data_IF_705724233710
#
_entry.id   IF_705724233710
#
_cell.length_a   1.000
_cell.length_b   1.000
_cell.length_c   1.000
_cell.angle_alpha   90.00
_cell.angle_beta   90.00
_cell.angle_gamma   90.00
#
_symmetry.space_group_name_H-M   'P 1'
#
loop_
_entity.id
_entity.type
_entity.pdbx_description
1 polymer ?
#
# COMPACT_ATOMS: atom_id res chain seq x y z
N UNK A 1 -4.54 -0.27 -16.73
CA UNK A 1 -6.03 -0.79 -17.60
C UNK A 1 -5.37 -2.45 -17.74
N UNK A 2 -4.87 -3.12 -18.81
CA UNK A 2 -5.05 -4.83 -18.73
C UNK A 2 -5.17 -5.22 -17.74
N UNK A 3 -3.94 -5.02 -16.74
CA UNK A 3 -3.31 -5.71 -15.29
C UNK A 3 -4.61 -5.43 -14.40
N UNK A 4 -4.92 -4.52 -14.38
CA UNK A 4 -6.21 -3.76 -13.50
C UNK A 4 -7.72 -4.26 -13.58
N UNK A 5 -8.05 -4.54 -14.71
CA UNK A 5 -9.02 -5.02 -15.60
C UNK A 5 -9.51 -6.90 -15.19
N UNK A 6 -7.80 -7.12 -15.41
CA UNK A 6 -7.76 -8.73 -14.62
C UNK A 6 -7.97 -9.07 -13.07
N UNK A 7 -7.18 -7.85 -12.35
CA UNK A 7 -7.26 -7.93 -11.01
C UNK A 7 -8.78 -7.75 -10.27
N UNK A 8 -9.82 -6.61 -10.53
CA UNK A 8 -10.60 -6.48 -10.53
C UNK A 8 -11.56 -7.68 -11.07
N UNK A 9 -11.41 -8.48 -12.09
CA UNK A 9 -11.91 -9.62 -12.84
C UNK A 9 -11.76 -10.90 -11.57
N UNK A 10 -10.78 -10.72 -11.48
CA UNK A 10 -10.15 -12.27 -10.38
C UNK A 10 -10.95 -12.12 -9.02
N UNK A 11 -10.64 -10.69 -8.13
CA UNK A 11 -11.32 -10.59 -7.40
C UNK A 11 -12.86 -10.89 -6.97
N UNK A 12 -13.23 -10.56 -8.10
CA UNK A 12 -15.05 -10.98 -8.30
C UNK A 12 -15.35 -11.96 -8.80
N UNK A 13 -14.77 -12.87 -9.03
CA UNK A 13 -14.57 -14.09 -9.12
C UNK A 13 -14.56 -15.33 -8.42
N UNK A 14 -13.58 -14.76 -7.87
CA UNK A 14 -13.46 -15.33 -5.97
C UNK A 14 -14.03 -14.89 -5.14
N UNK A 15 -14.57 -14.06 -5.30
CA UNK A 15 -15.54 -13.49 -4.08
C UNK A 15 -16.70 -14.35 -3.36
N UNK A 16 -16.86 -15.09 -2.37
CA UNK A 16 -17.95 -15.39 -1.53
C UNK A 16 -19.59 -15.51 -1.96
N UNK A 17 -19.34 -14.14 -2.62
CA UNK A 17 -20.95 -13.61 -3.11
C UNK A 17 -21.00 -13.07 -4.89
N UNK A 18 -20.60 -14.55 -5.38
CA UNK A 18 -21.35 -14.69 -6.67
C UNK A 18 -22.19 -14.63 -7.45
N UNK A 19 -23.25 -14.57 -6.80
CA UNK A 19 -24.56 -14.52 -7.22
C UNK A 19 -25.33 -13.32 -7.08
N UNK A 20 -24.47 -12.63 -6.04
CA UNK A 20 -25.13 -11.02 -5.33
C UNK A 20 -24.36 -10.36 -6.20
N UNK A 21 -23.17 -10.54 -6.82
CA UNK A 21 -22.36 -9.88 -8.15
C UNK A 21 -22.87 -10.01 -9.05
N UNK A 22 -23.86 -11.61 -9.49
CA UNK A 22 -24.04 -11.01 -11.29
C UNK A 22 -25.32 -10.16 -11.13
N UNK A 23 -26.20 -10.00 -9.95
CA UNK A 23 -27.43 -9.65 -9.46
C UNK A 23 -27.60 -8.58 -10.04
N UNK A 24 -26.07 -8.01 -9.15
CA UNK A 24 -25.64 -6.59 -9.44
C UNK A 24 -25.32 -6.13 -10.69
N UNK A 25 -24.69 -6.95 -11.50
CA UNK A 25 -24.05 -6.96 -12.89
C UNK A 25 -25.21 -6.68 -13.78
N UNK A 26 -26.46 -7.33 -13.68
CA UNK A 26 -27.69 -7.33 -14.27
C UNK A 26 -28.73 -5.85 -14.11
N UNK A 27 -28.41 -5.53 -12.70
CA UNK A 27 -29.20 -4.43 -12.24
C UNK A 27 -28.28 -3.31 -13.37
N UNK A 28 -27.08 -2.91 -12.78
CA UNK A 28 -26.05 -1.99 -13.92
C UNK A 28 -26.08 -2.28 -15.44
N UNK A 29 -26.33 -3.29 -15.76
CA UNK A 29 -27.07 -3.29 -16.88
C UNK A 29 -28.19 -2.78 -17.60
N UNK A 30 -29.63 -3.69 -16.76
CA UNK A 30 -30.32 -3.47 -17.04
C UNK A 30 -30.93 -1.37 -17.12
N UNK A 31 -30.50 -0.49 -15.86
CA UNK A 31 -30.59 0.35 -16.06
C UNK A 31 -29.55 1.66 -17.55
N UNK A 32 -28.48 0.86 -17.30
CA UNK A 32 -27.80 1.50 -18.70
C UNK A 32 -28.53 1.39 -20.21
N UNK A 33 -29.24 0.37 -20.28
CA UNK A 33 -29.93 -0.09 -21.53
C UNK A 33 -31.29 0.06 -21.22
N UNK A 34 -31.86 0.94 -20.90
CA UNK A 34 -33.75 1.39 -20.47
C UNK A 34 -33.38 2.86 -21.72
N UNK A 35 -34.58 2.65 -22.63
CA UNK A 35 -34.78 2.91 -23.45
C UNK A 35 -34.99 4.68 -23.74
N UNK A 36 -34.67 5.07 -22.25
CA UNK A 36 -34.67 7.00 -22.72
C UNK A 36 -32.96 7.13 -22.28
N UNK A 37 -31.91 6.38 -22.26
CA UNK A 37 -30.44 6.62 -22.10
C UNK A 37 -30.32 6.44 -23.23
N UNK A 38 -28.79 7.32 -23.80
CA UNK A 38 -28.10 7.38 -24.86
C UNK A 38 -27.97 5.89 -25.33
N UNK A 39 -27.36 5.27 -26.56
CA UNK A 39 -27.35 3.92 -26.45
C UNK A 39 -25.87 3.63 -26.46
N UNK A 40 -25.39 3.41 -25.05
CA UNK A 40 -23.97 2.89 -24.69
C UNK A 40 -23.81 1.98 -25.32
N UNK A 41 -22.15 2.10 -26.03
CA UNK A 41 -21.60 0.54 -26.32
C UNK A 41 -21.50 -0.08 -25.28
N UNK A 42 -21.58 -1.76 -25.89
CA UNK A 42 -21.21 -2.74 -24.90
C UNK A 42 -20.31 -3.25 -24.36
N UNK A 43 -19.04 -2.66 -24.90
CA UNK A 43 -18.21 -2.10 -23.80
C UNK A 43 -17.92 -1.73 -22.77
N UNK A 44 -18.47 -0.45 -22.97
CA UNK A 44 -18.53 0.63 -21.81
C UNK A 44 -19.73 0.18 -20.87
N UNK A 45 -20.36 -0.69 -20.90
CA UNK A 45 -21.16 -1.15 -20.43
C UNK A 45 -20.59 -2.16 -18.78
N UNK A 46 -20.34 -3.33 -19.93
CA UNK A 46 -19.23 -4.21 -18.89
C UNK A 46 -18.01 -3.30 -18.37
N UNK A 47 -17.37 -2.74 -18.64
CA UNK A 47 -16.65 -1.77 -17.98
C UNK A 47 -17.15 -1.22 -17.10
N UNK A 48 -18.29 -0.51 -16.61
CA UNK A 48 -19.07 0.33 -15.68
C UNK A 48 -19.59 -1.03 -14.58
N UNK A 49 -20.09 -2.11 -15.33
CA UNK A 49 -20.07 -3.30 -14.63
C UNK A 49 -19.29 -3.35 -13.49
N UNK A 50 -18.12 -4.29 -14.19
CA UNK A 50 -17.25 -5.04 -13.60
C UNK A 50 -17.12 -3.31 -12.78
N UNK A 51 -16.56 -1.99 -12.71
CA UNK A 51 -15.85 -1.32 -11.76
C UNK A 51 -16.59 -0.93 -10.48
N UNK A 52 -18.35 -0.78 -11.03
CA UNK A 52 -19.35 -0.63 -9.76
C UNK A 52 -19.41 -1.92 -9.31
N UNK A 53 -18.84 -3.14 -9.36
CA UNK A 53 -19.34 -4.28 -8.84
C UNK A 53 -17.90 -4.43 -7.82
N UNK A 54 -16.69 -4.19 -8.38
CA UNK A 54 -15.55 -4.01 -7.29
C UNK A 54 -15.67 -3.14 -6.95
N UNK A 55 -16.08 -2.22 -6.79
CA UNK A 55 -16.01 -0.90 -5.57
C UNK A 55 -17.10 -1.17 -4.84
N UNK A 56 -18.55 -1.65 -5.16
CA UNK A 56 -19.67 -1.99 -3.56
C UNK A 56 -18.58 -3.77 -3.29
N UNK A 57 -18.21 -4.53 -3.98
CA UNK A 57 -17.95 -5.82 -3.22
C UNK A 57 -16.39 -4.86 -1.90
N UNK A 58 -15.90 -4.49 -2.89
CA UNK A 58 -14.25 -3.83 -1.88
C UNK A 58 -14.55 -3.31 -0.66
N UNK A 59 -16.23 -2.35 -0.98
CA UNK A 59 -16.00 -1.24 0.00
C UNK A 59 -17.54 -2.31 0.94
N UNK A 60 -17.66 -3.39 0.32
CA UNK A 60 -19.28 -3.84 1.37
C UNK A 60 -19.46 -3.45 2.41
N UNK A 61 -18.36 -3.04 3.24
CA UNK A 61 -18.48 -3.36 4.70
C UNK A 61 -19.04 -1.92 5.44
N UNK A 62 -19.24 -0.77 4.44
CA UNK A 62 -19.45 0.35 4.18
C UNK A 62 -20.10 0.87 3.51
N UNK A 63 -21.04 -0.26 2.96
CA UNK A 63 -22.22 -0.37 2.01
C UNK A 63 -23.22 1.04 2.40
N UNK A 64 -23.37 0.98 4.00
CA UNK A 64 -24.52 2.06 3.86
C UNK A 64 -23.89 3.23 4.14
N UNK A 65 -22.62 3.83 3.68
CA UNK A 65 -22.11 5.24 4.00
C UNK A 65 -22.79 6.00 2.62
N UNK A 66 -23.18 7.15 3.18
CA UNK A 66 -23.76 7.93 1.86
C UNK A 66 -23.05 8.44 0.98
N UNK A 67 -21.68 8.85 1.54
CA UNK A 67 -19.92 9.50 0.43
C UNK A 67 -19.89 8.22 0.05
N UNK A 68 -20.00 6.47 -0.06
CA UNK A 68 -19.64 6.16 -0.43
C UNK A 68 -20.69 6.43 -2.43
N UNK A 69 -21.81 6.18 -1.84
CA UNK A 69 -22.81 6.47 -2.79
C UNK A 69 -22.14 7.98 -4.14
N UNK A 70 -22.24 9.11 -3.25
CA UNK A 70 -21.46 9.92 -3.82
C UNK A 70 -20.28 9.78 -4.65
N UNK A 71 -19.03 9.54 -3.85
CA UNK A 71 -17.77 9.27 -4.81
C UNK A 71 -18.28 7.75 -5.90
N UNK A 72 -19.09 7.05 -5.92
CA UNK A 72 -19.49 5.87 -6.78
C UNK A 72 -20.46 7.06 -8.34
N UNK A 73 -21.29 7.63 -8.02
CA UNK A 73 -21.67 8.77 -8.74
C UNK A 73 -20.96 9.56 -9.17
N UNK A 74 -20.46 10.50 -8.94
CA UNK A 74 -19.01 11.58 -9.23
C UNK A 74 -18.08 10.74 -10.36
N UNK A 75 -17.98 9.19 -9.83
CA UNK A 75 -16.70 8.75 -10.43
C UNK A 75 -17.49 8.08 -12.00
N UNK A 76 -18.44 7.76 -11.94
CA UNK A 76 -19.69 7.35 -12.68
C UNK A 76 -19.44 8.34 -13.94
N UNK A 77 -19.48 9.57 -13.49
CA UNK A 77 -19.91 11.05 -14.39
C UNK A 77 -17.80 11.54 -14.65
N UNK A 78 -17.20 11.22 -14.38
CA UNK A 78 -16.00 12.08 -14.27
C UNK A 78 -14.69 10.73 -14.95
N UNK A 79 -14.98 9.55 -15.17
CA UNK A 79 -14.51 8.11 -15.84
C UNK A 79 -14.89 7.86 -16.81
N UNK A 80 -16.70 7.78 -17.23
CA UNK A 80 -17.29 7.33 -17.92
C UNK A 80 -18.25 8.53 -18.65
N UNK A 81 -18.17 9.75 -18.36
CA UNK A 81 -18.93 10.90 -19.18
C UNK A 81 -20.81 10.42 -18.78
N UNK A 82 -21.15 9.78 -18.29
CA UNK A 82 -22.24 9.70 -17.72
C UNK A 82 -22.95 10.75 -16.83
N UNK A 83 -24.48 11.31 -17.64
CA UNK A 83 -24.93 12.15 -16.89
C UNK A 83 -25.02 11.98 -15.37
N UNK A 84 -24.82 12.47 -14.38
CA UNK A 84 -25.09 12.64 -12.98
C UNK A 84 -26.62 12.02 -12.76
N UNK A 85 -27.65 12.51 -13.52
CA UNK A 85 -28.45 11.74 -13.02
C UNK A 85 -28.98 10.58 -13.51
N UNK A 86 -28.48 9.89 -14.31
CA UNK A 86 -27.95 8.10 -14.82
C UNK A 86 -27.14 7.88 -13.75
N UNK A 87 -25.92 8.14 -13.50
CA UNK A 87 -25.06 7.73 -12.36
C UNK A 87 -25.69 7.51 -11.39
N UNK A 88 -26.44 8.30 -11.07
CA UNK A 88 -27.52 8.29 -9.17
C UNK A 88 -28.54 6.68 -9.45
N UNK A 89 -29.12 7.07 -10.45
CA UNK A 89 -30.42 5.85 -10.95
C UNK A 89 -29.64 4.47 -10.77
N UNK A 90 -28.14 4.48 -11.77
CA UNK A 90 -27.50 3.23 -11.58
C UNK A 90 -26.69 2.69 -10.37
N UNK A 91 -26.44 3.84 -9.67
CA UNK A 91 -25.46 3.52 -7.54
C UNK A 91 -26.72 3.33 -7.50
N UNK A 92 -27.66 4.23 -6.63
CA UNK A 92 -29.23 3.76 -6.01
C UNK A 92 -29.72 2.76 -6.18
N UNK A 93 -30.23 2.10 -7.81
CA UNK A 93 -30.57 0.84 -7.92
C UNK A 93 -29.49 -0.30 -7.81
N UNK A 94 -28.35 -0.20 -7.65
CA UNK A 94 -27.82 -1.08 -7.29
C UNK A 94 -26.96 -1.59 -5.71
N UNK A 95 -27.54 -0.66 -4.65
CA UNK A 95 -27.21 -0.16 -3.67
C UNK A 95 -28.76 -0.10 -2.39
N UNK A 96 -29.71 -0.43 -3.18
CA UNK A 96 -30.90 -0.76 -2.80
C UNK A 96 -31.09 -2.25 -3.10
N UNK A 97 -30.68 -2.76 -4.09
CA UNK A 97 -30.19 -4.42 -3.67
C UNK A 97 -29.23 -5.30 -2.68
N UNK A 98 -27.69 -4.06 -2.59
CA UNK A 98 -27.21 -4.73 -1.61
C UNK A 98 -27.62 -4.52 0.01
N UNK A 99 -28.64 -3.48 0.10
CA UNK A 99 -29.14 -3.08 1.33
C UNK A 99 -30.06 -4.25 1.87
N UNK A 100 -30.56 -4.57 0.96
CA UNK A 100 -31.35 -5.80 1.71
C UNK A 100 -30.88 -7.28 1.29
N UNK A 101 -29.73 -7.46 1.53
CA UNK A 101 -28.40 -8.78 1.26
C UNK A 101 -27.73 -8.60 2.62
N UNK A 102 -27.04 -6.99 3.01
CA UNK A 102 -26.15 -6.73 3.72
C UNK A 102 -26.88 -5.90 4.89
N UNK A 103 -26.97 -6.08 6.38
CA UNK A 103 -27.98 -5.32 6.86
C UNK A 103 -26.89 -4.62 7.56
N UNK A 104 -27.45 -3.55 8.24
CA UNK A 104 -26.62 -2.44 9.38
C UNK A 104 -26.50 -2.65 10.23
N UNK A 105 -25.39 -2.29 10.80
CA UNK A 105 -24.74 -2.74 12.43
C UNK A 105 -25.55 -1.60 13.14
N UNK A 106 -26.05 -2.90 13.79
CA UNK A 106 -26.65 -2.03 15.63
C UNK A 106 -26.09 -0.75 16.22
N UNK A 107 -26.62 0.14 15.92
CA UNK A 107 -26.61 1.46 16.90
C UNK A 107 -25.42 2.23 16.13
N UNK A 108 -25.27 1.99 14.77
CA UNK A 108 -24.56 2.83 13.81
C UNK A 108 -25.14 3.52 13.37
N UNK A 109 -24.96 4.86 13.21
CA UNK A 109 -25.36 5.89 12.87
C UNK A 109 -24.91 6.40 11.07
N UNK A 110 -25.82 7.00 10.11
CA UNK A 110 -25.27 7.16 8.59
C UNK A 110 -23.65 7.64 8.71
N UNK A 111 -23.69 8.87 9.85
CA UNK A 111 -21.89 9.34 10.00
C UNK A 111 -21.72 8.70 10.17
N UNK A 112 -21.57 7.37 11.37
CA UNK A 112 -20.52 6.24 11.98
C UNK A 112 -19.89 5.89 10.33
N UNK A 113 -21.38 5.37 9.33
CA UNK A 113 -20.40 4.80 8.40
C UNK A 113 -19.51 5.78 7.54
N UNK A 114 -20.21 6.79 7.05
CA UNK A 114 -19.17 7.96 6.43
C UNK A 114 -17.82 8.17 7.46
N UNK A 115 -17.39 7.98 8.31
CA UNK A 115 -16.59 8.38 9.30
C UNK A 115 -15.71 6.84 9.37
N UNK A 116 -15.98 6.16 9.51
CA UNK A 116 -15.50 4.54 9.04
C UNK A 116 -14.91 4.42 7.83
N UNK A 117 -15.59 5.03 7.00
CA UNK A 117 -15.40 4.70 5.08
C UNK A 117 -14.20 5.78 4.71
N UNK A 118 -14.56 6.78 4.87
CA UNK A 118 -13.38 7.77 5.01
C UNK A 118 -12.23 7.49 5.77
N UNK A 119 -12.28 7.03 7.07
CA UNK A 119 -11.15 6.80 7.67
C UNK A 119 -10.14 5.31 6.77
N UNK A 120 -10.74 4.72 6.04
CA UNK A 120 -10.39 3.69 5.29
C UNK A 120 -9.82 3.99 4.24
N UNK A 121 -10.29 4.92 3.44
CA UNK A 121 -9.99 5.15 2.72
C UNK A 121 -8.49 6.16 3.09
N UNK A 122 -8.63 6.95 4.00
CA UNK A 122 -7.24 7.38 4.03
C UNK A 122 -6.19 6.27 4.49
N UNK A 123 -6.49 5.42 5.64
CA UNK A 123 -5.50 4.36 5.89
C UNK A 123 -4.81 3.64 4.54
N UNK A 124 -5.87 3.64 3.50
CA UNK A 124 -5.45 2.93 2.44
C UNK A 124 -4.47 3.62 1.56
N UNK A 125 -4.77 5.11 1.26
CA UNK A 125 -3.45 6.04 0.48
C UNK A 125 -2.36 6.43 1.59
N UNK A 126 -2.60 6.12 2.78
CA UNK A 126 -1.32 6.76 3.20
C UNK A 126 -0.62 5.22 3.26
N UNK A 127 -1.02 4.06 3.33
CA UNK A 127 -0.23 3.28 2.86
C UNK A 127 0.64 2.51 1.56
N UNK A 128 -0.13 3.32 0.36
CA UNK A 128 0.39 3.38 -0.99
C UNK A 128 1.20 3.49 -1.35
N UNK A 129 2.70 2.88 -1.70
CA UNK A 129 3.74 3.50 -2.60
C UNK A 129 3.39 4.36 -4.03
N UNK A 130 2.21 3.65 -4.41
CA UNK A 130 2.10 3.52 -5.69
C UNK A 130 0.79 4.02 -6.40
N UNK A 131 0.29 5.09 -6.50
CA UNK A 131 -1.11 5.53 -7.15
C UNK A 131 -1.53 4.61 -7.99
N UNK A 132 -1.00 4.34 -8.96
CA UNK A 132 -1.81 3.21 -9.57
C UNK A 132 -2.46 1.46 -8.79
N UNK A 133 -1.42 1.26 -8.31
CA UNK A 133 -1.96 0.12 -7.33
C UNK A 133 -3.21 0.95 -6.18
N UNK A 134 -2.56 1.74 -5.85
CA UNK A 134 -4.06 2.56 -4.71
C UNK A 134 -5.32 3.08 -5.74
N UNK A 135 -5.40 2.92 -7.02
CA UNK A 135 -6.62 2.92 -7.97
C UNK A 135 -6.71 1.52 -8.25
N UNK A 136 -6.40 0.83 -8.24
CA UNK A 136 -6.83 -0.82 -8.60
C UNK A 136 -7.29 -1.26 -6.94
N UNK A 137 -6.71 -0.87 -5.57
CA UNK A 137 -6.79 -1.24 -4.19
C UNK A 137 -7.88 -0.46 -3.84
N UNK A 138 -8.42 0.62 -3.81
CA UNK A 138 -10.03 1.23 -3.54
C UNK A 138 -10.82 1.12 -4.85
N UNK A 139 -10.51 0.46 -5.85
CA UNK A 139 -11.74 0.53 -7.16
C UNK A 139 -12.14 1.96 -7.84
N UNK A 140 -11.58 3.27 -6.83
CA UNK A 140 -12.34 4.45 -7.40
C UNK A 140 -10.81 5.27 -8.86
N UNK A 141 -11.39 6.00 -9.31
CA UNK A 141 -10.48 6.54 -10.11
C UNK A 141 -9.47 7.75 -9.55
N UNK A 142 -8.41 8.03 -10.85
CA UNK A 142 -7.31 8.63 -10.03
C UNK A 142 -7.88 10.11 -9.86
N UNK A 143 -9.22 10.52 -9.81
CA UNK A 143 -10.03 11.58 -9.22
C UNK A 143 -10.31 11.94 -7.77
N UNK A 144 -10.27 10.49 -7.69
CA UNK A 144 -11.05 10.30 -6.01
C UNK A 144 -9.43 10.30 -5.37
N UNK A 145 -8.81 9.68 -6.12
CA UNK A 145 -7.50 9.21 -5.22
C UNK A 145 -6.83 10.75 -5.08
N UNK A 146 -6.81 11.65 -5.87
CA UNK A 146 -6.26 12.95 -5.76
C UNK A 146 -7.02 14.42 -4.91
N UNK A 147 -8.57 14.05 -4.68
CA UNK A 147 -8.63 14.15 -3.70
C UNK A 147 -8.71 13.91 -2.02
N UNK A 148 -8.49 12.92 -2.04
CA UNK A 148 -7.63 12.06 -0.74
C UNK A 148 -6.64 12.68 -0.49
N UNK A 149 -5.80 13.05 -1.64
CA UNK A 149 -4.09 13.28 -1.43
C UNK A 149 -4.75 15.35 -1.45
N UNK A 150 -5.68 15.61 -1.71
CA UNK A 150 -5.59 17.43 -1.62
C UNK A 150 -6.05 17.81 -0.64
N UNK A 151 -7.07 16.67 0.26
CA UNK A 151 -7.14 16.52 1.70
C UNK A 151 -6.36 16.19 2.99
N UNK A 152 -5.01 15.61 2.23
CA UNK A 152 -4.15 15.20 3.16
C UNK A 152 -2.76 16.48 3.17
N UNK A 153 -2.94 17.11 2.13
CA UNK A 153 -2.07 18.42 2.01
C UNK A 153 -2.74 19.75 2.51
N UNK A 154 -4.06 20.08 2.47
CA UNK A 154 -4.31 20.95 3.27
C UNK A 154 -3.79 21.38 4.99
N UNK A 155 -3.09 20.07 5.30
CA UNK A 155 -2.34 20.76 6.68
C UNK A 155 -0.91 21.26 6.37
N UNK A 156 -0.82 21.59 4.95
CA UNK A 156 0.23 22.63 4.71
C UNK A 156 -0.27 23.90 4.43
N UNK A 157 -0.43 24.58 5.00
CA UNK A 157 -0.81 26.26 5.04
C UNK A 157 -0.76 27.39 3.78
N UNK A 158 -0.14 26.57 2.73
CA UNK A 158 0.31 27.43 1.38
C UNK A 158 -0.96 26.97 0.09
N UNK A 159 -2.05 26.46 0.38
CA UNK A 159 -3.20 26.05 -0.77
C UNK A 159 -4.65 26.65 -0.81
N UNK A 160 -4.61 27.67 -0.77
CA UNK A 160 -6.02 28.78 -0.94
C UNK A 160 -6.78 28.03 -2.20
N UNK A 161 -5.93 27.24 -3.28
CA UNK A 161 -6.70 27.27 -4.79
C UNK A 161 -7.03 25.57 -4.10
N UNK A 162 -7.08 24.58 -3.47
CA UNK A 162 -7.18 23.41 -3.46
C UNK A 162 -8.75 22.98 -4.10
N UNK A 163 -8.83 22.00 -4.66
CA UNK A 163 -10.31 21.67 -4.92
C UNK A 163 -11.26 21.15 -3.96
N UNK A 164 -12.08 21.90 -3.18
CA UNK A 164 -12.96 21.70 -2.28
C UNK A 164 -14.28 20.84 -2.66
N UNK A 165 -13.79 19.16 -2.27
CA UNK A 165 -14.87 18.14 -2.72
C UNK A 165 -15.52 18.90 -1.33
N UNK A 166 -17.06 19.01 -1.18
CA UNK A 166 -17.80 19.23 0.09
C UNK A 166 -17.61 18.91 1.53
N UNK A 167 -17.28 20.64 1.52
CA UNK A 167 -16.37 21.68 2.40
C UNK A 167 -16.82 20.05 3.89
N UNK A 168 -17.81 19.71 4.48
CA UNK A 168 -18.03 18.72 4.88
C UNK A 168 -17.50 17.68 5.25
N UNK A 169 -17.41 17.45 3.98
CA UNK A 169 -16.29 15.64 4.25
C UNK A 169 -14.55 16.10 4.05
N UNK A 170 -14.54 17.08 3.71
CA UNK A 170 -13.06 17.64 3.85
C UNK A 170 -12.49 18.01 5.35
N UNK A 171 -13.50 18.10 6.05
CA UNK A 171 -12.81 18.69 7.65
C UNK A 171 -13.30 17.29 8.01
N UNK A 172 -13.92 16.51 7.81
CA UNK A 172 -14.11 15.20 8.11
C UNK A 172 -12.61 14.46 7.83
N UNK A 173 -12.67 14.38 6.81
CA UNK A 173 -10.86 14.04 6.47
C UNK A 173 -9.85 14.14 7.58
N UNK A 174 -10.10 15.55 7.27
CA UNK A 174 -8.73 16.80 8.05
C UNK A 174 -8.76 15.95 10.09
N UNK A 175 -10.19 16.13 10.07
CA UNK A 175 -9.82 15.49 11.50
C UNK A 175 -9.62 14.11 12.18
N UNK A 176 -9.96 13.23 10.69
CA UNK A 176 -9.47 12.01 10.46
C UNK A 176 -7.93 12.15 10.92
N UNK A 177 -7.61 12.83 9.68
CA UNK A 177 -5.87 12.98 9.70
C UNK A 177 -4.83 13.17 10.68
N UNK A 178 -5.73 13.99 11.59
CA UNK A 178 -4.77 15.08 12.59
C UNK A 178 -4.77 13.90 13.81
N UNK A 179 -5.97 13.13 14.27
CA UNK A 179 -5.83 12.25 14.88
C UNK A 179 -5.05 10.71 14.48
N UNK A 180 -4.91 10.93 13.60
CA UNK A 180 -4.38 9.37 13.23
C UNK A 180 -2.56 9.87 13.26
N UNK A 181 -2.34 11.40 13.00
CA UNK A 181 -0.74 11.58 13.34
C UNK A 181 -0.77 11.88 14.09
N UNK A 182 -1.58 12.17 15.35
CA UNK A 182 -1.19 12.31 16.83
C UNK A 182 -1.16 10.36 17.34
N UNK A 183 -1.91 9.86 16.66
CA UNK A 183 -1.81 8.57 17.04
C UNK A 183 -0.39 7.83 16.70
N UNK A 184 0.01 8.03 15.49
CA UNK A 184 1.47 7.85 14.81
C UNK A 184 2.79 8.28 15.79
N UNK A 185 2.23 9.35 16.41
CA UNK A 185 3.32 9.91 17.35
C UNK A 185 3.82 9.43 18.64
N UNK A 186 2.46 8.80 19.37
CA UNK A 186 2.64 7.79 20.46
C UNK A 186 2.66 6.43 19.89
N UNK A 187 2.34 5.68 18.97
CA UNK A 187 1.99 5.02 17.86
C UNK A 187 2.82 4.12 16.68
N UNK A 188 4.13 4.06 16.90
CA UNK A 188 3.88 3.96 15.29
C UNK A 188 3.73 3.26 14.24
N UNK A 189 3.40 2.10 14.84
CA UNK A 189 2.44 0.93 13.82
C UNK A 189 0.59 1.06 13.91
N UNK A 190 0.26 2.35 14.42
CA UNK A 190 -0.87 2.38 14.37
C UNK A 190 -1.71 1.90 13.27
N UNK A 191 -0.97 2.85 11.98
CA UNK A 191 -1.56 2.20 10.76
C UNK A 191 -1.41 0.61 10.50
N UNK A 192 -0.82 -0.15 10.91
CA UNK A 192 -0.66 -1.89 10.59
C UNK A 192 -1.59 -2.21 11.31
N UNK A 193 -2.05 -1.22 12.68
CA UNK A 193 -3.48 -1.91 13.38
C UNK A 193 -4.80 -1.65 12.54
N UNK A 194 -4.79 -0.64 11.84
CA UNK A 194 -6.01 -0.04 10.94
C UNK A 194 -5.88 -0.58 9.77
N UNK A 195 -4.76 -1.27 9.11
CA UNK A 195 -5.09 -2.54 7.84
C UNK A 195 -5.43 -3.58 8.85
N UNK A 196 -5.23 -3.96 9.44
CA UNK A 196 -5.75 -5.70 10.19
C UNK A 196 -7.07 -5.60 10.54
N UNK A 197 -7.44 -4.21 11.04
CA UNK A 197 -9.34 -3.82 11.24
C UNK A 197 -9.74 -3.94 9.92
N UNK A 198 -9.20 -3.60 8.98
CA UNK A 198 -9.71 -3.53 7.44
C UNK A 198 -9.89 -5.42 7.06
N UNK A 199 -8.55 -5.48 7.33
CA UNK A 199 -8.42 -7.28 6.84
C UNK A 199 -9.45 -8.12 7.27
N UNK A 200 -9.84 -7.67 8.31
CA UNK A 200 -10.87 -8.63 9.24
C UNK A 200 -12.43 -7.86 9.01
N UNK A 201 -12.77 -6.55 9.05
CA UNK A 201 -14.03 -6.53 8.41
C UNK A 201 -14.14 -6.49 7.00
N UNK A 202 -12.97 -6.85 6.13
CA UNK A 202 -13.33 -7.70 4.83
C UNK A 202 -14.22 -8.83 4.86
N UNK A 203 -13.73 -9.56 6.03
CA UNK A 203 -14.31 -11.16 5.62
C UNK A 203 -15.04 -10.85 6.43
N UNK A 204 -15.67 -10.61 7.66
CA UNK A 204 -16.70 -10.78 8.73
C UNK A 204 -17.66 -9.83 8.59
N UNK A 205 -19.26 -9.73 8.12
CA UNK A 205 -19.84 -8.84 7.88
C UNK A 205 -20.15 -8.39 8.91
N UNK A 206 -20.14 -8.85 9.85
CA UNK A 206 -21.04 -8.07 11.35
C UNK A 206 -20.12 -8.72 12.48
N UNK A 207 -20.22 -7.26 13.19
CA UNK A 207 -19.24 -7.51 14.72
C UNK A 207 -18.13 -6.66 14.60
N UNK A 208 -18.35 -5.18 13.72
CA UNK A 208 -17.46 -4.12 13.61
C UNK A 208 -17.46 -3.44 15.06
N UNK A 209 -18.02 -3.32 15.95
CA UNK A 209 -17.85 -3.18 17.31
C UNK A 209 -17.12 -3.61 18.21
N UNK A 210 -16.96 -4.61 17.76
CA UNK A 210 -16.17 -6.11 18.50
C UNK A 210 -14.67 -5.50 18.23
N UNK A 211 -14.14 -5.21 16.89
CA UNK A 211 -12.96 -4.40 16.66
C UNK A 211 -12.48 -3.25 17.41
N UNK A 212 -12.18 -3.36 18.73
CA UNK A 212 -11.65 -2.23 19.70
C UNK A 212 -10.81 -2.33 19.43
N UNK A 213 -10.06 -0.98 19.56
CA UNK A 213 -8.33 -0.91 19.61
C UNK A 213 -7.95 -2.16 20.69
N UNK A 214 -8.05 -2.27 21.73
CA UNK A 214 -7.85 -3.61 22.43
C UNK A 214 -7.56 -4.43 21.78
N UNK A 215 -8.61 -5.14 21.12
CA UNK A 215 -8.69 -6.07 20.54
C UNK A 215 -7.80 -6.29 19.23
N UNK A 216 -8.07 -5.36 18.43
CA UNK A 216 -6.69 -5.49 18.11
C UNK A 216 -5.40 -5.33 18.14
N UNK A 217 -5.11 -4.68 19.51
CA UNK A 217 -3.72 -5.25 20.05
C UNK A 217 -3.56 -6.57 20.51
N UNK A 218 -4.51 -7.34 20.65
CA UNK A 218 -4.83 -8.53 20.91
C UNK A 218 -4.20 -9.04 19.93
N UNK A 219 -4.81 -9.35 18.89
CA UNK A 219 -4.94 -9.54 17.48
C UNK A 219 -2.88 -9.67 17.30
N UNK A 220 -2.71 -8.13 17.03
CA UNK A 220 -1.27 -8.15 17.33
C UNK A 220 -0.02 -8.82 18.08
N UNK A 221 -0.38 -9.01 19.42
CA UNK A 221 -0.06 -9.67 20.28
C UNK A 221 -0.14 -11.27 19.79
N UNK A 222 -0.83 -11.71 19.10
CA UNK A 222 -0.70 -13.04 19.07
C UNK A 222 0.17 -13.10 17.62
N UNK A 223 -0.18 -12.35 16.76
CA UNK A 223 0.77 -12.65 15.54
C UNK A 223 2.45 -12.10 15.58
N UNK A 224 2.76 -11.44 16.83
CA UNK A 224 3.81 -11.08 17.41
C UNK A 224 4.62 -12.28 18.29
N UNK A 225 3.50 -12.74 19.01
CA UNK A 225 3.95 -14.41 19.29
C UNK A 225 3.74 -15.15 18.50
N UNK A 226 3.57 -15.34 17.56
CA UNK A 226 3.72 -16.42 15.85
C UNK A 226 5.43 -16.44 15.83
N UNK A 227 5.25 -15.51 15.87
CA UNK A 227 6.66 -15.14 15.02
C UNK A 227 6.90 -15.08 13.37
N UNK A 228 8.20 -15.39 13.35
CA UNK A 228 8.76 -15.73 12.06
C UNK A 228 9.14 -17.01 11.92
N UNK A 229 9.16 -18.11 12.76
CA UNK A 229 9.71 -19.27 12.84
C UNK A 229 8.18 -20.08 13.12
N UNK A 230 7.21 -19.60 13.52
CA UNK A 230 5.90 -20.15 13.56
C UNK A 230 5.98 -20.35 15.01
N UNK A 231 4.90 -21.07 15.56
CA UNK A 231 4.35 -21.45 16.87
C UNK A 231 3.52 -22.20 17.26
N UNK A 232 3.30 -22.79 18.18
CA UNK A 232 1.97 -24.28 18.43
C UNK A 232 0.88 -23.20 19.53
N UNK A 233 -0.34 -23.74 19.08
CA UNK A 233 -1.53 -23.17 19.76
C UNK A 233 -1.10 -23.57 21.33
N UNK A 234 0.08 -24.21 22.14
CA UNK A 234 -0.09 -24.55 23.24
C UNK A 234 1.26 -23.59 23.81
N UNK A 235 2.07 -23.48 22.80
CA UNK A 235 2.59 -21.75 23.03
C UNK A 235 2.59 -20.49 23.46
N UNK A 236 1.42 -20.37 22.50
CA UNK A 236 0.68 -19.32 22.10
C UNK A 236 -0.37 -19.22 23.87
N UNK A 237 -0.89 -20.05 24.00
CA UNK A 237 -1.80 -19.80 25.46
C UNK A 237 -1.10 -20.25 26.15
N UNK A 238 -0.15 -20.15 26.88
CA UNK A 238 0.86 -20.61 28.28
C UNK A 238 -0.03 -19.19 28.86
N UNK A 239 -0.14 -17.98 28.39
CA UNK A 239 -0.42 -17.22 29.78
C UNK A 239 -1.55 -16.37 29.29
N UNK A 240 -2.68 -17.07 28.53
CA UNK A 240 -3.65 -16.47 27.75
C UNK A 240 -4.98 -16.85 27.76
N UNK A 241 -6.06 -16.61 27.93
CA UNK A 241 -7.32 -17.29 27.59
C UNK A 241 -7.37 -18.15 25.90
N UNK A 242 -7.23 -19.50 26.24
CA UNK A 242 -7.39 -20.53 25.13
C UNK A 242 -8.58 -19.84 24.02
N UNK A 243 -9.46 -19.77 24.92
CA UNK A 243 -10.93 -19.58 24.61
C UNK A 243 -10.95 -18.12 22.58
N UNK A 244 -9.93 -17.09 23.79
CA UNK A 244 -9.73 -16.07 22.89
C UNK A 244 -8.80 -15.88 22.10
N UNK A 245 -7.68 -16.59 22.60
CA UNK A 245 -6.26 -17.04 20.99
C UNK A 245 -7.31 -17.93 19.96
N UNK A 246 -8.10 -18.75 20.45
CA UNK A 246 -8.09 -19.09 19.21
C UNK A 246 -9.53 -18.92 18.41
N UNK A 247 -10.12 -17.95 19.03
CA UNK A 247 -10.98 -16.99 18.59
C UNK A 247 -10.43 -15.69 17.10
N UNK A 248 -9.20 -15.04 18.07
CA UNK A 248 -8.17 -14.37 17.31
C UNK A 248 -7.69 -15.56 16.25
N UNK A 249 -7.32 -16.69 16.46
CA UNK A 249 -6.73 -17.18 15.48
C UNK A 249 -7.45 -17.83 13.91
N UNK A 250 -8.77 -17.51 14.11
CA UNK A 250 -9.31 -18.48 13.72
C UNK A 250 -10.10 -16.72 12.73
N UNK A 251 -9.84 -15.96 12.80
CA UNK A 251 -9.89 -14.47 12.81
C UNK A 251 -9.04 -14.21 11.54
N UNK A 252 -7.47 -14.15 12.50
CA UNK A 252 -6.44 -13.98 11.16
C UNK A 252 -6.43 -15.00 10.14
N UNK A 253 -6.37 -16.04 10.38
CA UNK A 253 -6.58 -17.37 9.02
C UNK A 253 -8.16 -16.96 8.63
N UNK A 254 -9.13 -16.49 8.50
CA UNK A 254 -9.73 -16.33 7.74
C UNK A 254 -8.91 -15.21 6.89
N UNK A 255 -9.11 -14.15 7.33
CA UNK A 255 -7.69 -12.84 6.73
C UNK A 255 -7.14 -13.07 6.01
N UNK A 256 -6.41 -14.45 6.01
CA UNK A 256 -5.31 -14.66 5.12
C UNK A 256 -3.81 -13.87 5.92
N UNK A 257 -3.90 -13.72 6.79
CA UNK A 257 -2.74 -12.88 7.76
C UNK A 257 -1.63 -14.29 8.42
N UNK A 258 -2.61 -15.35 8.85
CA UNK A 258 -1.65 -16.66 9.61
C UNK A 258 -1.90 -17.64 8.35
N UNK A 259 -1.72 -18.50 8.62
CA UNK A 259 -1.67 -19.47 7.79
C UNK A 259 -1.14 -20.93 9.03
N UNK A 260 -1.96 -21.96 8.80
CA UNK A 260 -1.49 -23.18 9.43
C UNK A 260 -0.59 -24.19 8.67
N UNK A 261 0.12 -25.00 9.55
CA UNK A 261 1.23 -26.13 8.75
C UNK A 261 1.28 -27.30 9.94
N UNK A 262 1.35 -28.05 9.39
CA UNK A 262 1.27 -29.54 9.96
C UNK A 262 0.51 -30.50 9.82
N UNK A 263 0.68 -31.67 10.68
CA UNK A 263 -0.57 -32.52 10.20
C UNK A 263 -1.02 -33.11 11.56
N UNK A 264 -2.19 -33.20 12.08
CA UNK A 264 -3.19 -33.76 13.49
C UNK A 264 -2.74 -33.98 14.98
N UNK A 265 -1.18 -33.79 14.87
CA UNK A 265 -0.70 -34.14 16.57
C UNK A 265 0.38 -33.21 16.51
N UNK A 266 0.65 -32.30 15.63
CA UNK A 266 1.78 -30.79 15.70
C UNK A 266 1.07 -29.82 14.48
N UNK A 267 0.25 -28.54 14.98
CA UNK A 267 -0.04 -28.08 14.40
C UNK A 267 0.89 -26.52 14.53
N UNK A 268 0.89 -26.08 13.09
CA UNK A 268 2.15 -24.63 13.89
C UNK A 268 1.29 -23.93 12.66
N UNK A 269 1.34 -22.26 13.63
CA UNK A 269 0.93 -21.14 12.90
C UNK A 269 2.30 -20.35 12.81
N UNK A 270 1.69 -20.06 11.16
CA UNK A 270 2.78 -19.28 10.57
C UNK A 270 2.08 -18.07 10.01
N UNK A 271 2.45 -16.24 10.17
CA UNK A 271 2.56 -15.14 9.52
C UNK A 271 2.72 -15.44 7.90
N UNK A 272 1.52 -15.29 7.31
CA UNK A 272 1.78 -14.81 6.13
C UNK A 272 2.21 -13.85 5.46
N UNK A 273 2.94 -13.37 3.70
CA UNK A 273 3.65 -12.42 3.78
C UNK A 273 3.03 -11.02 4.15
N UNK A 274 1.43 -10.96 4.29
CA UNK A 274 0.56 -9.75 4.80
C UNK A 274 0.97 -9.50 6.43
N UNK A 275 0.64 -10.74 7.10
CA UNK A 275 1.16 -10.56 8.49
C UNK A 275 2.34 -10.71 8.88
N UNK A 276 3.33 -11.13 8.35
CA UNK A 276 5.21 -10.10 8.56
C UNK A 276 5.09 -8.54 8.03
N UNK A 277 4.35 -8.27 6.76
CA UNK A 277 4.51 -6.86 6.69
C UNK A 277 3.68 -5.88 7.72
N UNK A 278 2.64 -6.58 8.28
CA UNK A 278 2.15 -5.59 9.35
C UNK A 278 2.32 -5.56 11.22
N UNK A 279 3.21 -6.42 11.35
CA UNK A 279 3.89 -6.20 12.39
C UNK A 279 5.62 -5.97 11.83
N UNK A 280 5.93 -5.98 11.21
CA UNK A 280 7.68 -5.45 10.91
C UNK A 280 7.64 -4.10 11.89
N UNK A 281 6.62 -3.11 11.93
CA UNK A 281 6.79 -2.26 12.36
C UNK A 281 7.49 -1.82 13.76
N UNK A 282 5.89 -2.82 14.59
CA UNK A 282 5.99 -2.79 15.98
C UNK A 282 7.28 -3.66 16.24
N UNK A 283 7.46 -4.89 15.39
CA UNK A 283 9.11 -5.90 16.17
C UNK A 283 10.08 -4.65 15.73
N UNK A 284 10.48 -3.59 14.61
CA UNK A 284 11.53 -3.00 14.51
C UNK A 284 11.58 -1.79 15.84
N UNK A 285 10.31 -1.32 16.44
CA UNK A 285 10.21 -0.75 17.20
C UNK A 285 10.71 -1.20 18.48
N UNK A 286 10.58 -2.75 18.99
CA UNK A 286 10.80 -3.39 20.25
C UNK A 286 12.91 -3.92 19.91
N UNK A 287 13.31 -3.69 19.04
CA UNK A 287 14.45 -4.15 18.87
C UNK A 287 15.20 -3.27 19.34
N UNK A 288 15.32 -2.71 20.64
CA UNK A 288 16.31 -1.63 21.33
C UNK A 288 18.28 -1.79 20.81
N UNK A 289 18.26 -2.51 21.09
CA UNK A 289 19.84 -3.47 21.58
C UNK A 289 19.97 -3.92 19.80
N UNK A 290 19.57 -3.06 18.87
CA UNK A 290 20.00 -3.50 17.66
C UNK A 290 21.54 -3.64 17.07
N UNK A 291 22.04 -4.93 16.85
CA UNK A 291 23.10 -5.61 16.40
C UNK A 291 23.01 -5.69 14.80
N UNK A 292 23.90 -4.92 13.87
CA UNK A 292 23.88 -5.44 12.08
C UNK A 292 23.89 -7.08 12.17
N UNK A 293 24.27 -7.61 12.88
CA UNK A 293 24.74 -9.25 12.68
C UNK A 293 23.17 -9.91 12.44
N UNK A 294 22.13 -9.18 13.11
CA UNK A 294 20.47 -9.90 13.21
C UNK A 294 19.83 -9.51 12.36
N UNK A 295 19.86 -8.22 11.69
CA UNK A 295 19.61 -7.99 10.24
C UNK A 295 19.51 -8.87 9.60
N UNK A 296 20.01 -9.69 9.21
CA UNK A 296 20.19 -10.78 8.00
C UNK A 296 19.86 -12.16 8.32
N UNK A 297 19.11 -11.92 9.58
CA UNK A 297 17.95 -13.36 10.33
C UNK A 297 16.65 -12.68 10.24
N UNK A 298 16.19 -11.43 10.05
CA UNK A 298 14.98 -10.87 10.12
C UNK A 298 14.24 -11.29 8.53
N UNK A 299 13.48 -11.17 8.89
CA UNK A 299 12.38 -11.42 7.75
C UNK A 299 12.38 -10.11 6.83
N UNK A 300 12.00 -10.25 5.20
CA UNK A 300 12.22 -8.85 4.36
C UNK A 300 11.58 -7.37 4.89
N UNK A 301 10.20 -7.40 5.04
CA UNK A 301 9.84 -6.32 5.67
C UNK A 301 9.98 -5.95 7.17
N UNK A 302 10.60 -6.72 7.64
CA UNK A 302 11.32 -6.23 9.28
C UNK A 302 12.33 -5.25 9.28
N UNK A 303 13.46 -6.02 8.17
CA UNK A 303 14.83 -5.60 7.45
C UNK A 303 14.39 -3.65 7.18
N UNK A 304 13.29 -3.91 5.80
CA UNK A 304 13.11 -2.62 5.44
C UNK A 304 12.39 -1.61 6.65
N UNK A 305 11.37 -2.00 7.85
CA UNK A 305 11.44 -0.99 8.75
C UNK A 305 12.23 -0.72 9.78
N UNK A 306 13.46 -1.64 10.02
CA UNK A 306 14.30 -1.31 11.03
C UNK A 306 15.21 -0.64 9.86
N UNK A 307 15.58 -0.59 8.89
CA UNK A 307 16.61 0.06 7.67
C UNK A 307 15.68 1.65 7.90
N UNK A 308 15.04 1.65 7.60
CA UNK A 308 13.93 2.96 7.51
C UNK A 308 13.98 3.75 8.76
N UNK A 309 14.45 3.56 9.99
CA UNK A 309 14.39 3.91 10.99
C UNK A 309 15.80 5.16 11.55
N UNK A 310 15.25 6.38 11.72
CA UNK A 310 16.08 7.59 12.11
C UNK A 310 17.20 7.38 13.01
N UNK A 311 16.91 6.29 13.73
CA UNK A 311 17.87 5.90 15.20
C UNK A 311 19.20 4.78 14.72
N UNK A 312 19.10 4.62 13.69
CA UNK A 312 20.22 3.40 12.84
C UNK A 312 21.48 4.29 12.25
N UNK A 313 22.38 3.82 13.20
CA UNK A 313 23.77 4.49 11.93
C UNK A 313 24.34 3.47 11.46
N UNK A 314 23.65 3.97 9.01
CA UNK A 314 23.61 3.15 8.45
C UNK A 314 25.00 3.26 7.91
N UNK A 315 25.90 4.84 8.35
CA UNK A 315 27.05 4.57 7.45
C UNK A 315 27.66 3.66 8.73
N UNK A 316 27.91 3.57 9.69
CA UNK A 316 28.35 2.39 10.76
C UNK A 316 28.66 1.06 10.05
N UNK A 317 27.41 0.78 9.72
CA UNK A 317 26.87 -0.45 9.03
C UNK A 317 27.36 -0.70 7.52
N UNK A 318 27.46 -0.06 7.15
CA UNK A 318 27.62 0.17 5.60
C UNK A 318 28.60 -0.88 5.04
N UNK A 319 29.62 -0.70 5.36
CA UNK A 319 30.77 -2.32 5.47
C UNK A 319 30.16 -3.61 5.57
N UNK A 320 29.74 -3.92 6.88
CA UNK A 320 29.26 -4.97 7.36
C UNK A 320 28.02 -5.12 5.62
N UNK A 321 26.97 -4.49 5.77
CA UNK A 321 26.01 -4.93 5.23
C UNK A 321 26.84 -4.61 3.70
N UNK A 322 27.22 -4.29 2.97
CA UNK A 322 27.91 -4.78 1.77
C UNK A 322 28.80 -6.11 1.41
N UNK A 323 28.98 -6.47 3.01
CA UNK A 323 29.16 -7.85 3.29
C UNK A 323 28.19 -9.11 2.78
N UNK A 324 27.10 -8.51 3.02
CA UNK A 324 25.94 -9.32 3.61
C UNK A 324 24.71 -9.00 2.25
N UNK A 325 24.76 -8.02 1.45
CA UNK A 325 24.20 -8.08 0.85
C UNK A 325 22.82 -8.89 0.11
N UNK A 326 23.84 -10.19 -0.60
CA UNK A 326 23.10 -11.44 -0.65
C UNK A 326 21.99 -11.79 0.62
N UNK A 327 21.96 -11.55 1.44
CA UNK A 327 20.60 -11.74 2.63
C UNK A 327 19.83 -11.00 2.70
N UNK A 328 19.91 -9.64 2.43
CA UNK A 328 18.80 -8.55 2.35
C UNK A 328 17.91 -8.85 1.57
N UNK A 329 16.60 -8.52 1.59
CA UNK A 329 15.64 -8.42 0.84
C UNK A 329 15.87 -7.19 -0.40
N UNK A 330 15.55 -7.48 -1.22
CA UNK A 330 15.19 -6.33 -2.49
C UNK A 330 14.88 -4.94 -2.10
N UNK A 331 13.43 -4.52 -1.09
CA UNK A 331 12.98 -3.71 -0.78
C UNK A 331 14.13 -3.22 0.45
N UNK A 332 14.99 -4.20 1.54
CA UNK A 332 15.79 -3.94 2.54
C UNK A 332 16.73 -2.67 1.81
N UNK A 333 17.41 -3.36 0.79
CA UNK A 333 18.68 -3.30 -0.35
C UNK A 333 18.19 -1.79 -0.95
N UNK A 334 17.17 -1.54 -1.40
CA UNK A 334 16.51 -0.58 -1.90
C UNK A 334 16.59 0.66 -0.56
N UNK A 335 16.03 0.48 0.48
CA UNK A 335 16.02 1.00 1.76
C UNK A 335 17.43 2.21 2.20
N UNK A 336 18.53 0.98 2.38
CA UNK A 336 19.57 1.11 2.76
C UNK A 336 20.11 2.13 1.58
N UNK A 337 19.83 2.08 0.36
CA UNK A 337 21.18 2.92 -0.21
C UNK A 337 20.63 4.42 -0.50
N UNK A 338 18.88 3.79 -0.37
CA UNK A 338 18.14 5.29 -0.21
C UNK A 338 19.01 6.19 0.65
N UNK A 339 18.72 5.56 2.47
CA UNK A 339 19.54 6.67 3.44
C UNK A 339 20.75 6.62 3.34
N UNK A 340 21.91 5.93 3.04
CA UNK A 340 23.31 6.04 2.19
C UNK A 340 23.14 7.19 1.01
N UNK A 341 22.82 7.20 0.54
CA UNK A 341 22.82 8.23 -0.43
C UNK A 341 21.89 9.90 0.52
N UNK A 342 21.26 9.89 0.87
CA UNK A 342 20.63 10.79 2.18
C UNK A 342 21.86 11.24 3.45
N UNK A 343 22.32 10.30 4.24
CA UNK A 343 23.14 10.88 5.45
C UNK A 343 24.73 10.75 5.32
N UNK A 344 25.27 9.89 4.29
CA UNK A 344 26.47 9.76 4.11
C UNK A 344 26.68 9.49 2.48
N UNK A 345 26.52 10.33 1.55
CA UNK A 345 27.06 9.54 -0.25
C UNK A 345 28.66 9.44 -0.13
N UNK A 346 29.28 10.01 0.46
CA UNK A 346 30.75 9.33 0.79
C UNK A 346 30.64 7.99 0.29
N UNK A 347 30.03 7.37 1.41
CA UNK A 347 29.53 5.91 1.83
C UNK A 347 29.02 4.65 0.72
N UNK A 348 28.34 5.28 -0.02
CA UNK A 348 28.12 4.69 -1.69
C UNK A 348 29.41 4.43 -1.96
N UNK A 349 30.30 4.66 -2.64
CA UNK A 349 31.53 4.89 -3.56
C UNK A 349 32.26 4.27 -2.84
N UNK A 350 32.48 4.18 -1.72
CA UNK A 350 33.03 2.60 -0.60
C UNK A 350 32.73 1.30 -0.91
N UNK A 351 31.07 1.39 -0.72
CA UNK A 351 30.40 -0.25 -0.58
C UNK A 351 30.66 -0.40 -2.49
N UNK A 352 30.18 0.51 -3.35
CA UNK A 352 30.63 0.02 -4.51
C UNK A 352 31.91 -0.05 -5.51
N UNK A 353 32.55 0.16 -4.26
CA UNK A 353 34.27 -0.61 -4.43
C UNK A 353 34.38 -1.74 -4.38
N UNK A 354 33.75 -2.60 -3.28
CA UNK A 354 33.77 -4.01 -2.46
C UNK A 354 33.12 -4.90 -4.02
N UNK A 355 31.79 -4.40 -4.47
CA UNK A 355 30.75 -5.21 -4.86
C UNK A 355 31.18 -5.33 -6.25
N UNK A 356 32.00 -5.22 -7.20
CA UNK A 356 32.64 -5.58 -7.98
C UNK A 356 33.22 -7.41 -7.91
N UNK A 357 33.80 -7.31 -6.63
CA UNK A 357 34.71 -8.21 -6.39
C UNK A 357 34.30 -9.33 -6.07
N UNK A 358 32.26 -9.43 -5.40
CA UNK A 358 31.62 -10.52 -5.14
C UNK A 358 30.42 -10.92 -6.04
N UNK A 359 29.93 -12.02 -5.62
CA UNK A 359 29.41 -12.79 -6.24
C UNK A 359 27.79 -12.91 -5.84
N UNK A 360 27.36 -11.46 -6.49
CA UNK A 360 26.31 -10.78 -5.88
C UNK A 360 25.37 -11.39 -6.97
N UNK A 361 23.94 -12.51 -6.59
CA UNK A 361 22.76 -13.18 -7.21
C UNK A 361 22.28 -11.96 -8.25
N UNK A 362 21.77 -12.05 -9.60
CA UNK A 362 21.57 -11.23 -10.49
C UNK A 362 20.20 -10.49 -9.75
N UNK A 363 19.23 -10.51 -9.16
CA UNK A 363 18.17 -9.87 -8.62
C UNK A 363 19.12 -8.72 -7.76
N UNK A 364 19.90 -9.28 -6.40
CA UNK A 364 20.42 -7.71 -5.98
C UNK A 364 20.86 -7.00 -6.77
N UNK A 365 21.37 -7.53 -7.74
CA UNK A 365 22.20 -6.50 -9.22
C UNK A 365 21.13 -5.52 -9.62
N UNK A 366 20.04 -6.47 -10.01
CA UNK A 366 18.81 -5.45 -10.84
C UNK A 366 18.45 -4.27 -9.99
N UNK A 367 17.83 -4.78 -8.06
CA UNK A 367 17.71 -3.67 -7.66
C UNK A 367 18.52 -3.05 -7.21
N UNK A 368 19.92 -3.21 -7.04
CA UNK A 368 20.96 -1.97 -6.80
C UNK A 368 20.85 -1.34 -8.20
N UNK A 369 20.76 -1.56 -9.08
CA UNK A 369 20.77 -0.72 -10.29
C UNK A 369 19.51 0.33 -10.53
N UNK A 370 18.18 -0.49 -9.89
CA UNK A 370 16.86 0.25 -9.57
C UNK A 370 17.27 2.25 -8.86
N UNK A 371 17.78 1.40 -7.10
CA UNK A 371 18.27 2.10 -6.52
C UNK A 371 19.36 3.27 -6.76
N UNK A 372 20.13 3.18 -7.62
CA UNK A 372 21.41 3.61 -7.99
C UNK A 372 20.68 5.20 -9.30
N UNK A 373 19.56 5.11 -9.53
CA UNK A 373 19.12 5.59 -10.68
C UNK A 373 18.44 6.83 -10.30
N UNK A 374 18.04 7.09 -8.73
CA UNK A 374 17.67 7.96 -8.17
C UNK A 374 18.75 8.47 -7.35
N UNK A 375 19.65 8.75 -7.43
CA UNK A 375 20.74 9.41 -6.32
C UNK A 375 21.33 10.58 -7.54
N UNK A 376 22.14 11.47 -6.18
CA UNK A 376 22.91 12.56 -6.84
C UNK A 376 24.32 12.43 -8.23
N UNK A 377 24.65 13.02 -9.00
CA UNK A 377 25.82 13.08 -9.26
C UNK A 377 26.68 12.68 -9.13
N UNK A 378 27.68 11.30 -8.54
CA UNK A 378 28.93 10.49 -8.52
C UNK A 378 29.27 9.63 -9.77
N UNK A 379 30.56 9.95 -9.82
CA UNK A 379 31.31 9.36 -11.15
C UNK A 379 31.20 7.76 -10.55
N UNK A 380 31.57 6.92 -9.76
CA UNK A 380 31.18 6.32 -8.63
C UNK A 380 30.25 4.97 -9.36
N UNK A 381 28.69 5.71 -9.29
CA UNK A 381 27.88 5.18 -9.77
C UNK A 381 27.55 5.18 -11.38
N UNK A 382 28.06 6.24 -12.10
CA UNK A 382 28.19 5.98 -13.51
C UNK A 382 29.42 4.84 -14.08
N UNK A 383 30.54 4.57 -13.29
CA UNK A 383 31.44 3.67 -13.65
C UNK A 383 30.89 1.94 -13.12
N UNK A 384 30.36 2.26 -12.12
CA UNK A 384 29.58 0.71 -11.44
C UNK A 384 28.32 0.47 -12.85
N UNK A 385 27.85 1.25 -12.80
CA UNK A 385 26.69 0.99 -13.95
C UNK A 385 27.03 0.23 -15.51
N UNK A 386 27.79 1.25 -15.81
CA UNK A 386 28.42 0.80 -17.21
C UNK A 386 29.68 -0.16 -17.06
N UNK A 387 30.20 -1.09 -15.92
CA UNK A 387 30.55 -1.69 -15.44
C UNK A 387 29.81 -3.16 -16.07
N UNK A 388 28.59 -3.26 -15.37
CA UNK A 388 27.34 -3.67 -15.35
C UNK A 388 26.82 -4.16 -16.59
N UNK A 389 26.83 -2.97 -17.41
CA UNK A 389 25.93 -3.03 -19.12
C UNK A 389 27.28 -3.82 -20.14
N UNK A 390 28.95 -3.48 -19.65
CA UNK A 390 29.55 -3.99 -20.42
C UNK A 390 29.87 -5.65 -20.13
N UNK A 391 30.05 -5.73 -18.61
CA UNK A 391 30.35 -7.27 -18.19
C UNK A 391 29.67 -8.30 -17.71
N UNK A 392 28.87 -7.80 -17.08
CA UNK A 392 27.43 -8.49 -16.49
C UNK A 392 27.30 -9.88 -17.32
N UNK A 393 27.37 -11.18 -16.67
CA UNK A 393 26.63 -12.24 -17.13
C UNK A 393 25.09 -12.32 -17.95
N UNK A 394 24.15 -11.48 -17.00
CA UNK A 394 23.03 -11.22 -17.27
C UNK A 394 22.40 -10.47 -18.01
N UNK A 395 21.30 -10.84 -18.95
CA UNK A 395 20.93 -10.21 -19.89
C UNK A 395 19.93 -8.48 -19.10
N UNK A 396 19.15 -9.56 -17.85
CA UNK A 396 18.32 -8.29 -17.30
C UNK A 396 18.95 -7.47 -16.69
N UNK A 397 20.06 -7.83 -16.03
CA UNK A 397 21.42 -6.92 -15.21
C UNK A 397 21.64 -6.13 -16.08
N UNK A 398 22.07 -6.46 -17.16
CA UNK A 398 22.20 -5.38 -18.14
C UNK A 398 21.49 -4.39 -18.84
N UNK A 399 20.14 -4.60 -18.97
CA UNK A 399 18.73 -3.93 -19.43
C UNK A 399 18.57 -3.07 -18.46
N UNK A 400 18.26 -3.40 -17.30
CA UNK A 400 18.32 -2.72 -15.89
C UNK A 400 19.47 -1.17 -15.61
N UNK A 401 20.52 -1.67 -15.75
CA UNK A 401 21.31 -0.94 -15.55
C UNK A 401 21.21 0.16 -16.81
N UNK A 402 20.99 -0.29 -17.78
CA UNK A 402 20.82 0.54 -19.17
C UNK A 402 19.67 1.78 -18.60
N UNK A 403 18.63 0.87 -18.37
CA UNK A 403 17.72 2.02 -17.76
C UNK A 403 18.00 2.87 -17.09
N UNK A 404 18.63 2.36 -15.86
CA UNK A 404 19.20 2.90 -14.85
C UNK A 404 20.32 4.24 -15.22
N UNK A 405 21.20 3.99 -15.91
CA UNK A 405 21.89 4.87 -16.24
C UNK A 405 21.32 5.89 -16.91
N UNK A 406 20.26 5.56 -18.43
CA UNK A 406 19.69 6.80 -19.08
C UNK A 406 18.56 7.69 -17.82
N UNK A 407 17.90 6.94 -16.95
CA UNK A 407 17.36 7.89 -15.88
C UNK A 407 18.17 8.36 -15.58
N UNK A 408 19.09 7.91 -14.53
CA UNK A 408 20.32 8.79 -13.83
C UNK A 408 21.35 9.91 -14.68
N UNK A 409 21.60 9.90 -16.24
CA UNK A 409 21.70 10.78 -16.77
C UNK A 409 20.48 11.95 -16.83
N UNK A 410 19.61 11.55 -16.96
CA UNK A 410 18.19 12.80 -17.54
C UNK A 410 18.31 13.21 -16.05
N UNK A 411 18.18 12.88 -14.63
CA UNK A 411 17.96 13.34 -14.16
C UNK A 411 19.10 14.50 -13.36
N UNK A 412 20.42 14.47 -14.15
CA UNK A 412 21.31 14.96 -13.60
C UNK A 412 21.75 16.28 -14.38
N UNK A 413 21.73 15.53 -15.95
CA UNK A 413 22.38 16.47 -17.18
C UNK A 413 21.13 17.55 -16.63
N UNK A 414 20.06 18.17 -16.22
CA UNK A 414 19.22 19.22 -15.80
C UNK A 414 19.78 20.42 -15.00
N UNK A 415 20.84 19.82 -14.51
CA UNK A 415 22.06 20.58 -13.40
C UNK A 415 23.00 21.01 -13.79
N UNK A 416 24.02 20.91 -14.87
CA UNK A 416 24.76 21.59 -14.81
C UNK A 416 24.82 22.21 -16.16
N UNK A 417 23.42 22.17 -17.13
CA UNK A 417 23.53 23.24 -17.41
C UNK A 417 22.88 24.59 -16.98
N UNK A 418 22.72 24.99 -15.92
CA UNK A 418 22.40 25.98 -14.98
C UNK A 418 23.45 26.99 -14.21
N UNK A 419 24.86 25.79 -14.67
CA UNK A 419 25.74 26.49 -13.91
C UNK A 419 27.01 27.15 -15.18
N UNK A 420 26.40 26.72 -16.60
CA UNK A 420 27.29 27.74 -17.44
C UNK A 420 26.01 28.11 -18.34
N UNK A 421 25.77 29.04 -17.75
CA UNK A 421 25.58 30.57 -18.80
C UNK A 421 26.46 31.99 -18.44
N UNK A 422 27.52 31.79 -19.25
CA UNK A 422 28.27 32.92 -19.16
C UNK A 422 27.66 34.15 -19.53
N UNK A 423 26.59 35.41 -18.84
CA UNK A 423 26.27 36.31 -18.79
C UNK A 423 27.49 36.87 -20.56
N UNK A 424 27.09 36.93 -21.24
CA UNK A 424 27.45 37.97 -22.51
C UNK A 424 26.63 39.21 -21.97
N UNK A 425 27.25 40.09 -21.14
CA UNK A 425 27.15 41.63 -21.24
C UNK A 425 27.40 42.22 -23.08
N UNK A 426 26.26 42.51 -23.52
CA UNK A 426 26.86 43.27 -24.75
C UNK A 426 27.12 44.28 -24.12
N UNK A 427 28.58 44.85 -24.22
CA UNK A 427 28.87 46.32 -24.19
C UNK A 427 28.77 47.06 -25.84
N UNK A 428 27.39 47.69 -25.77
CA UNK A 428 27.17 49.00 -27.24
C UNK A 428 28.36 50.10 -26.58
N UNK A 429 29.40 50.05 -27.56
CA UNK A 429 29.54 51.68 -27.86
C UNK A 429 28.96 51.96 -29.26
#
# INVERSE_FOLDING_TARGET
>A
MLQEFVFKAEFLRTHKYQDLIEKISHRVRFKLTQEKAPKFPQGLIKTIQLDLSYIFFRHQAWIHAPVLAELSIDYLHSEFHLSRQVATDVVESALDLLHSYIPTEPGWSARDYDYEFLFQMFISSASSDNQSQLVTEIGFGTNVIELLFAAAKLNDSRLEDTVVFAPELTETLHRIMDEISKEIAETPWVIDLYKLKSLIEAVELHGKHLLTRAYLELCFEVMIAIGWSGTTFDELTKDHNQAQIKKVLDQLISAEVVYVQGARKRITYHLGILGLDLIAERAACQMQDFQWSDLFNLPGPVQVKLLDRSNIDIAHGAPILARQLDHLDPKAVYSLFSRLSHENPGSIADVLSVLPHRRLSSWVKSELCRALSMFGSSKAIEDYLESLIKGDPSIKVRERARSSLKDWRRTHRTHDNQREKPCRLTSRN
#
